data_IF_131274416591
#
_entry.id   IF_131274416591
#
_cell.length_a   1.000
_cell.length_b   1.000
_cell.length_c   1.000
_cell.angle_alpha   90.00
_cell.angle_beta   90.00
_cell.angle_gamma   90.00
#
_symmetry.space_group_name_H-M   'P 1'
#
loop_
_entity.id
_entity.type
_entity.pdbx_description
1 polymer ?
#
# COMPACT_ATOMS: atom_id res chain seq x y z
N UNK A 1 -36.11 29.92 26.74
CA UNK A 1 -35.26 29.47 25.37
C UNK A 1 -33.95 28.47 24.95
N UNK A 2 -34.49 27.66 25.48
CA UNK A 2 -33.08 26.53 25.27
C UNK A 2 -32.66 26.29 23.82
N UNK A 3 -31.13 26.65 24.02
CA UNK A 3 -30.17 26.69 22.93
C UNK A 3 -30.23 25.23 22.75
N UNK A 4 -30.20 24.51 21.81
CA UNK A 4 -30.01 23.11 21.16
C UNK A 4 -28.04 22.82 20.84
N UNK A 5 -27.78 22.17 21.52
CA UNK A 5 -27.05 21.56 22.20
C UNK A 5 -26.02 20.64 20.41
N UNK A 6 -25.35 21.42 19.86
CA UNK A 6 -25.24 21.08 18.62
C UNK A 6 -23.59 20.23 18.55
N UNK A 7 -23.22 19.96 19.61
CA UNK A 7 -21.70 19.67 19.75
C UNK A 7 -21.87 18.02 19.65
N UNK A 8 -23.21 17.26 20.13
CA UNK A 8 -22.90 15.66 19.91
C UNK A 8 -23.32 15.00 18.60
N UNK A 9 -23.51 15.95 18.31
CA UNK A 9 -23.55 14.81 16.54
C UNK A 9 -22.51 14.99 15.71
N UNK A 10 -21.36 16.17 15.80
CA UNK A 10 -20.43 16.24 15.21
C UNK A 10 -19.40 15.19 15.79
N UNK A 11 -19.08 15.01 17.44
CA UNK A 11 -17.86 14.30 17.84
C UNK A 11 -18.53 12.74 17.31
N UNK A 12 -19.69 12.30 17.44
CA UNK A 12 -20.07 10.99 16.75
C UNK A 12 -19.78 10.83 15.69
N UNK A 13 -19.80 11.54 14.55
CA UNK A 13 -19.84 11.10 13.42
C UNK A 13 -18.21 10.87 12.94
N UNK A 14 -17.49 11.92 13.52
CA UNK A 14 -15.63 11.74 13.76
C UNK A 14 -15.16 10.31 14.14
N UNK A 15 -15.78 10.22 15.29
CA UNK A 15 -15.42 8.37 15.83
C UNK A 15 -15.92 7.44 14.97
N UNK A 16 -17.09 7.83 14.39
CA UNK A 16 -17.73 6.57 13.70
C UNK A 16 -16.69 6.76 11.84
N UNK A 17 -16.29 7.61 11.34
CA UNK A 17 -15.56 7.70 10.44
C UNK A 17 -14.06 7.27 10.64
N UNK A 18 -13.34 7.60 11.51
CA UNK A 18 -12.08 7.41 12.08
C UNK A 18 -11.85 5.69 12.31
N UNK A 19 -13.19 5.00 12.84
CA UNK A 19 -13.50 3.72 13.07
C UNK A 19 -13.37 3.34 11.44
N UNK A 20 -14.30 3.49 10.64
CA UNK A 20 -14.22 3.11 9.01
C UNK A 20 -13.20 3.34 8.45
N UNK A 21 -12.41 4.33 9.00
CA UNK A 21 -10.99 4.99 7.98
C UNK A 21 -10.07 3.20 8.12
N UNK A 22 -9.70 3.03 9.54
CA UNK A 22 -9.15 2.39 10.04
C UNK A 22 -9.23 0.83 9.88
N UNK A 23 -10.57 0.33 9.51
CA UNK A 23 -11.22 -0.56 8.64
C UNK A 23 -10.70 -0.89 7.46
N UNK A 24 -10.62 0.44 6.65
CA UNK A 24 -10.64 0.19 5.37
C UNK A 24 -8.87 0.24 5.38
N UNK A 25 -8.19 0.68 5.80
CA UNK A 25 -7.02 0.74 5.97
C UNK A 25 -6.00 -1.21 6.03
N UNK A 26 -6.71 -1.45 7.23
CA UNK A 26 -6.70 -2.82 7.55
C UNK A 26 -7.41 -3.77 6.20
N UNK A 27 -7.72 -3.33 5.85
CA UNK A 27 -8.22 -4.53 4.52
C UNK A 27 -7.42 -3.84 3.06
N UNK A 28 -6.99 -2.92 3.06
CA UNK A 28 -5.83 -2.34 2.04
C UNK A 28 -4.64 -2.95 2.43
N UNK A 29 -4.24 -3.03 3.88
CA UNK A 29 -3.42 -3.53 4.43
C UNK A 29 -3.02 -4.99 3.76
N UNK A 30 -3.62 -6.25 4.30
CA UNK A 30 -4.54 -7.16 3.86
C UNK A 30 -3.99 -7.98 2.65
N UNK A 31 -4.56 -6.90 1.55
CA UNK A 31 -4.61 -7.06 0.43
C UNK A 31 -3.21 -6.79 -0.35
N UNK A 32 -2.60 -5.43 0.04
CA UNK A 32 -1.69 -5.39 -0.38
C UNK A 32 -0.24 -6.16 0.17
N UNK A 33 -0.27 -7.07 1.15
CA UNK A 33 0.60 -8.10 1.92
C UNK A 33 0.75 -9.17 1.21
N UNK A 34 -0.94 -10.15 0.95
CA UNK A 34 -1.42 -11.03 -0.12
C UNK A 34 -0.68 -10.63 -1.21
N UNK A 35 -0.72 -9.32 -1.87
CA UNK A 35 -0.51 -9.18 -3.52
C UNK A 35 1.13 -9.43 -3.19
N UNK A 36 1.59 -8.83 -2.21
CA UNK A 36 3.52 -9.28 -2.38
C UNK A 36 3.59 -10.51 -2.16
N UNK A 37 3.01 -11.46 -1.10
CA UNK A 37 3.16 -12.61 -1.28
C UNK A 37 2.78 -13.35 -2.83
N UNK A 38 2.15 -13.49 -3.18
CA UNK A 38 1.84 -14.06 -4.70
C UNK A 38 2.74 -13.26 -5.65
N UNK A 39 3.16 -11.89 -5.98
CA UNK A 39 4.22 -11.82 -6.80
C UNK A 39 5.29 -12.05 -6.30
N UNK A 40 6.04 -12.26 -5.17
CA UNK A 40 6.80 -12.65 -4.80
C UNK A 40 7.25 -14.10 -5.43
N UNK A 41 6.29 -15.18 -4.86
CA UNK A 41 6.03 -16.11 -5.54
C UNK A 41 6.34 -16.76 -6.99
N UNK A 42 5.54 -15.64 -7.16
CA UNK A 42 5.26 -15.86 -9.08
C UNK A 42 7.20 -15.21 -9.96
N UNK A 43 7.61 -14.05 -8.94
CA UNK A 43 8.88 -13.83 -9.62
C UNK A 43 9.59 -15.22 -9.15
N UNK A 44 9.62 -15.63 -7.93
CA UNK A 44 10.51 -17.02 -8.17
C UNK A 44 10.30 -17.75 -8.98
N UNK A 45 9.25 -18.08 -9.26
CA UNK A 45 9.21 -19.35 -10.29
C UNK A 45 9.03 -18.93 -11.72
N UNK A 46 8.43 -17.81 -12.06
CA UNK A 46 8.63 -17.20 -13.33
C UNK A 46 10.30 -16.59 -13.59
N UNK A 47 10.94 -16.25 -12.80
CA UNK A 47 12.46 -15.63 -12.86
C UNK A 47 12.27 -14.28 -13.45
N UNK A 48 11.07 -13.56 -13.46
CA UNK A 48 10.58 -12.39 -13.87
C UNK A 48 10.77 -11.24 -12.51
N UNK A 49 12.18 -10.33 -13.27
CA UNK A 49 11.81 -9.70 -12.62
C UNK A 49 11.21 -8.26 -12.44
N UNK A 50 10.30 -8.28 -13.33
CA UNK A 50 8.61 -7.54 -13.33
C UNK A 50 8.19 -7.69 -12.32
N UNK A 51 7.51 -9.02 -11.84
CA UNK A 51 6.93 -10.03 -11.09
C UNK A 51 8.02 -9.11 -9.54
N UNK A 52 9.15 -9.28 -9.50
CA UNK A 52 10.32 -8.92 -8.42
C UNK A 52 9.81 -7.60 -8.00
N UNK A 53 9.89 -6.59 -8.80
CA UNK A 53 9.52 -5.13 -8.96
C UNK A 53 7.78 -4.85 -8.09
N UNK A 54 7.24 -5.29 -8.78
CA UNK A 54 5.59 -5.64 -7.99
C UNK A 54 5.71 -5.95 -7.10
N UNK A 55 6.41 -7.16 -6.50
CA UNK A 55 6.48 -6.97 -5.30
C UNK A 55 7.12 -6.00 -3.98
N UNK A 56 8.12 -5.62 -4.52
CA UNK A 56 8.34 -4.53 -3.51
C UNK A 56 7.61 -3.73 -3.78
N UNK A 57 7.20 -2.93 -4.72
CA UNK A 57 5.97 -2.18 -4.79
C UNK A 57 4.81 -2.61 -3.64
N UNK A 58 4.08 -3.68 -3.52
CA UNK A 58 3.40 -4.15 -2.38
C UNK A 58 3.51 -4.56 -1.63
N UNK A 59 4.95 -4.59 -1.10
CA UNK A 59 5.06 -4.69 0.10
C UNK A 59 5.59 -3.16 0.97
N UNK A 60 6.10 -1.86 0.10
CA UNK A 60 6.40 -0.77 0.35
C UNK A 60 4.97 -0.58 0.86
N UNK A 61 3.77 -0.81 -0.07
CA UNK A 61 2.51 -0.05 0.39
C UNK A 61 2.07 -0.93 1.33
N UNK A 62 1.79 -2.01 1.91
CA UNK A 62 1.70 -2.85 2.84
C UNK A 62 2.32 -1.86 4.16
N UNK A 63 3.82 -1.64 4.18
CA UNK A 63 4.54 -0.61 5.14
C UNK A 63 3.75 0.48 5.69
N UNK A 64 3.47 0.88 4.22
CA UNK A 64 3.27 2.34 4.48
C UNK A 64 1.37 2.19 4.97
N UNK A 65 0.47 1.55 4.59
CA UNK A 65 -0.54 0.83 5.33
C UNK A 65 -0.38 1.15 7.03
N UNK A 66 0.78 -0.19 7.57
CA UNK A 66 1.39 -0.88 8.38
C UNK A 66 1.49 0.70 9.30
N UNK A 67 2.30 1.48 8.90
CA UNK A 67 2.44 2.78 9.72
C UNK A 67 1.53 4.02 9.50
N UNK A 68 1.00 4.15 9.00
CA UNK A 68 -0.40 4.52 8.98
C UNK A 68 -1.56 4.66 9.80
N UNK A 69 -1.76 3.10 10.29
CA UNK A 69 -2.57 2.38 11.14
C UNK A 69 -1.81 2.89 12.74
N UNK A 70 -0.33 2.78 12.54
CA UNK A 70 0.21 3.02 14.06
C UNK A 70 0.08 4.39 14.21
N UNK A 71 -0.07 5.47 13.51
CA UNK A 71 -0.20 6.92 13.71
C UNK A 71 -1.30 8.02 13.67
N UNK A 72 -2.88 6.63 13.02
CA UNK A 72 -4.18 7.86 13.58
C UNK A 72 -4.37 8.01 14.78
N UNK A 73 -4.65 9.30 14.79
CA UNK A 73 -4.88 10.25 16.00
C UNK A 73 -3.38 10.87 17.03
N UNK A 74 -1.84 9.92 16.00
CA UNK A 74 -1.04 10.76 16.31
C UNK A 74 -0.58 12.26 16.09
N UNK A 75 0.39 12.99 16.17
CA UNK A 75 1.38 14.24 16.34
C UNK A 75 1.62 14.43 14.82
N UNK A 76 1.72 15.76 14.67
CA UNK A 76 2.45 15.42 13.27
C UNK A 76 3.72 15.46 13.43
N UNK A 77 4.15 15.51 13.95
CA UNK A 77 5.88 15.30 13.81
C UNK A 77 5.67 13.61 13.92
N UNK A 78 4.98 12.39 14.70
CA UNK A 78 4.88 11.28 13.77
C UNK A 78 4.52 11.23 12.66
N UNK A 79 3.55 11.77 12.10
CA UNK A 79 3.40 11.40 10.11
C UNK A 79 4.35 11.98 9.79
N UNK A 80 4.65 13.06 9.93
CA UNK A 80 6.13 13.55 9.41
C UNK A 80 7.23 12.62 9.26
N UNK A 81 7.51 11.83 10.40
CA UNK A 81 8.54 10.40 10.36
C UNK A 81 8.15 9.31 10.04
N UNK A 82 7.08 9.03 9.73
CA UNK A 82 6.37 7.84 8.87
C UNK A 82 6.43 8.20 7.39
N UNK A 83 6.38 9.10 7.05
CA UNK A 83 6.65 9.85 5.70
C UNK A 83 8.12 9.79 5.05
N UNK A 84 9.19 10.30 6.06
CA UNK A 84 10.58 9.84 5.56
C UNK A 84 10.81 8.67 5.65
N UNK A 85 9.86 7.49 6.78
CA UNK A 85 10.42 6.58 6.29
C UNK A 85 10.13 5.94 5.52
N UNK A 86 9.09 6.05 5.08
CA UNK A 86 8.12 5.68 3.59
C UNK A 86 8.61 5.62 2.26
N UNK A 87 9.59 7.00 2.50
CA UNK A 87 10.41 7.77 1.03
C UNK A 87 11.65 6.97 1.57
N UNK A 88 12.35 6.49 2.50
CA UNK A 88 12.91 5.39 2.44
C UNK A 88 12.92 4.28 2.18
N UNK A 89 12.30 3.49 2.17
CA UNK A 89 11.68 2.50 1.88
C UNK A 89 11.73 2.52 0.39
N UNK A 90 10.75 3.46 -0.42
CA UNK A 90 10.66 3.43 -1.71
C UNK A 90 12.23 3.52 -2.40
N UNK A 91 13.20 4.21 -1.58
CA UNK A 91 14.53 4.56 -2.51
C UNK A 91 15.04 3.61 -2.59
N UNK A 92 14.90 2.55 -1.46
CA UNK A 92 15.71 1.18 -1.04
C UNK A 92 15.26 0.39 -2.05
N UNK A 93 13.76 0.20 -2.36
CA UNK A 93 13.23 -1.12 -3.06
C UNK A 93 13.36 -0.21 -4.90
N UNK A 94 13.55 0.72 -5.40
CA UNK A 94 13.82 1.23 -6.43
C UNK A 94 15.30 1.00 -7.11
N UNK A 95 16.26 1.18 -5.76
CA UNK A 95 18.32 0.53 -5.87
C UNK A 95 17.77 -0.75 -5.85
N UNK A 96 16.95 -1.78 -5.32
CA UNK A 96 16.91 -3.18 -5.70
C UNK A 96 16.63 -3.84 -6.78
N UNK A 97 15.62 -3.12 -7.05
CA UNK A 97 15.04 -3.07 -8.31
C UNK A 97 16.23 -2.61 -9.93
N UNK A 98 16.51 -1.85 -9.71
CA UNK A 98 17.94 -1.06 -10.54
C UNK A 98 18.81 -2.39 -10.83
N UNK A 99 19.31 -2.42 -9.54
CA UNK A 99 19.96 -3.83 -9.61
C UNK A 99 19.58 -5.33 -9.87
N UNK A 100 18.97 -5.44 -9.84
CA UNK A 100 17.80 -6.48 -10.33
C UNK A 100 18.16 -6.49 -11.61
N UNK A 101 17.41 -5.35 -12.29
CA UNK A 101 17.67 -5.27 -13.80
C UNK A 101 19.08 -5.40 -13.98
N UNK A 102 19.74 -4.67 -14.03
CA UNK A 102 21.54 -4.77 -14.13
C UNK A 102 22.13 -6.02 -14.63
N UNK A 103 21.42 -6.62 -13.08
CA UNK A 103 21.87 -8.39 -13.60
C UNK A 103 21.35 -8.86 -14.11
N UNK A 104 19.72 -8.72 -14.60
CA UNK A 104 19.18 -9.39 -15.80
C UNK A 104 19.75 -9.27 -17.13
N UNK A 105 20.27 -8.12 -17.14
CA UNK A 105 21.10 -7.46 -18.74
C UNK A 105 22.17 -8.09 -18.95
N UNK A 106 23.43 -8.69 -17.60
CA UNK A 106 24.11 -9.04 -18.05
C UNK A 106 23.93 -10.78 -17.90
N UNK A 107 23.30 -10.93 -17.35
CA UNK A 107 22.60 -12.41 -17.42
C UNK A 107 21.31 -12.87 -17.76
N UNK A 108 21.22 -13.10 -19.46
CA UNK A 108 19.78 -13.14 -19.79
C UNK A 108 18.43 -14.03 -19.31
N UNK A 109 17.68 -14.08 -18.68
CA UNK A 109 17.33 -15.69 -19.07
C UNK A 109 15.78 -14.74 -19.51
N UNK A 110 14.98 -16.05 -19.75
CA UNK A 110 13.72 -15.49 -20.65
C UNK A 110 12.34 -16.28 -19.52
N UNK A 111 11.81 -15.07 -19.20
CA UNK A 111 10.47 -15.53 -18.13
C UNK A 111 9.47 -16.16 -18.86
N UNK A 112 8.91 -16.80 -18.08
CA UNK A 112 7.51 -18.06 -17.85
C UNK A 112 6.63 -16.48 -18.31
N UNK A 113 6.19 -16.42 -19.64
CA UNK A 113 5.15 -15.41 -19.53
C UNK A 113 3.56 -15.79 -19.23
N UNK A 114 3.50 -17.51 -19.05
CA UNK A 114 1.94 -17.59 -18.69
C UNK A 114 1.99 -17.33 -17.23
N UNK A 115 2.74 -17.78 -16.72
CA UNK A 115 2.51 -17.60 -14.85
C UNK A 115 2.84 -15.76 -14.57
N UNK A 116 3.63 -14.88 -15.14
CA UNK A 116 3.97 -13.62 -14.98
C UNK A 116 2.47 -13.14 -15.39
N UNK A 117 1.73 -13.13 -16.50
CA UNK A 117 0.41 -13.09 -16.86
C UNK A 117 -0.16 -12.36 -15.94
N UNK A 118 -0.34 -14.26 -15.85
CA UNK A 118 -1.90 -14.54 -14.84
C UNK A 118 -1.50 -13.82 -13.06
N UNK A 119 -0.02 -13.66 -12.79
CA UNK A 119 0.01 -13.46 -11.61
C UNK A 119 -0.28 -11.60 -11.51
N UNK A 120 0.37 -10.94 -12.56
CA UNK A 120 0.27 -9.83 -12.99
C UNK A 120 -1.26 -8.84 -13.40
N UNK A 121 -2.18 -10.30 -13.86
CA UNK A 121 -3.38 -9.91 -13.77
C UNK A 121 -4.18 -9.96 -12.74
N UNK A 122 -3.94 -10.42 -11.58
CA UNK A 122 -4.59 -11.10 -10.43
C UNK A 122 -3.86 -9.59 -9.32
N UNK A 123 -2.60 -8.94 -9.65
CA UNK A 123 -2.46 -7.60 -8.86
C UNK A 123 -2.93 -6.62 -9.48
N UNK A 124 -3.39 -6.61 -10.17
CA UNK A 124 -3.71 -5.54 -10.91
C UNK A 124 -5.18 -5.49 -10.51
N UNK A 125 -6.03 -6.69 -10.55
CA UNK A 125 -7.54 -6.51 -10.38
C UNK A 125 -7.32 -6.38 -8.54
N UNK A 126 -5.85 -6.89 -7.34
CA UNK A 126 -6.21 -6.47 -6.18
C UNK A 126 -5.75 -4.97 -5.90
N UNK A 127 -4.83 -4.35 -7.04
CA UNK A 127 -4.74 -2.79 -6.87
C UNK A 127 -6.01 -2.01 -7.06
N UNK A 128 -6.55 -2.32 -8.18
CA UNK A 128 -7.87 -1.61 -8.30
C UNK A 128 -9.37 -1.65 -7.09
N UNK A 129 -9.28 -2.86 -6.04
CA UNK A 129 -9.78 -2.98 -5.59
C UNK A 129 -8.94 -1.75 -4.06
N UNK A 130 -7.96 -2.01 -3.95
CA UNK A 130 -7.58 -0.78 -2.97
C UNK A 130 -8.05 0.16 -3.21
N UNK A 131 -7.74 0.47 -4.35
CA UNK A 131 -7.94 2.41 -5.40
C UNK A 131 -9.70 2.29 -4.45
N UNK A 132 -10.48 1.50 -5.31
CA UNK A 132 -11.94 1.58 -4.78
C UNK A 132 -11.75 1.67 -3.47
N UNK A 133 -11.69 1.15 -2.79
CA UNK A 133 -11.25 1.28 -0.92
C UNK A 133 -11.06 2.64 -0.20
N UNK A 134 -9.69 2.88 -1.10
CA UNK A 134 -9.55 4.32 -0.80
C UNK A 134 -10.06 5.51 -0.97
N UNK A 135 -10.83 5.71 -2.26
CA UNK A 135 -11.33 6.62 -2.86
C UNK A 135 -12.10 7.63 -2.24
N UNK A 136 -13.36 7.12 -1.36
CA UNK A 136 -13.40 8.12 -0.81
C UNK A 136 -13.17 8.79 0.27
N UNK A 137 -11.99 8.35 0.96
CA UNK A 137 -10.80 9.04 1.58
C UNK A 137 -9.61 10.20 1.42
N UNK A 138 -9.82 10.00 -0.12
CA UNK A 138 -8.73 10.38 -0.95
C UNK A 138 -8.84 12.71 -0.82
N UNK A 139 -9.61 12.48 0.00
CA UNK A 139 -10.38 14.44 0.25
C UNK A 139 -9.82 14.96 1.82
N UNK A 140 -9.24 13.59 2.63
CA UNK A 140 -9.39 13.92 4.25
C UNK A 140 -8.03 13.75 5.06
N UNK A 141 -7.26 12.65 4.44
CA UNK A 141 -5.75 12.40 4.85
C UNK A 141 -4.48 12.51 3.90
N UNK A 142 -3.64 13.72 3.99
CA UNK A 142 -2.03 13.65 3.28
C UNK A 142 -1.93 11.91 3.30
N UNK A 143 -2.05 10.95 3.96
CA UNK A 143 -1.02 9.70 4.18
C UNK A 143 -2.33 9.11 3.37
N UNK A 144 -3.17 9.20 2.71
CA UNK A 144 -4.13 8.58 1.87
C UNK A 144 -4.20 8.95 0.44
N UNK A 145 -3.67 9.92 -0.29
CA UNK A 145 -3.59 10.34 -1.22
C UNK A 145 -1.76 10.02 -1.82
#
# INVERSE_FOLDING_TARGET
MSAPCCGCGKTLDVAAMHARQRRVLWWVLAINAGSFALMLAGALHSGAASLLSGSLDNLGDALTYALSLAVVGASMAAKARVALLKAGLILLAALAVAAEIGWKLAHPQVPLFQSMGVVAAANFLANLVCLRLLWPYRDGDINLA
#
